data_IF_196867834854
#
_entry.id   IF_196867834854
#
_cell.length_a   1.000
_cell.length_b   1.000
_cell.length_c   1.000
_cell.angle_alpha   90.00
_cell.angle_beta   90.00
_cell.angle_gamma   90.00
#
_symmetry.space_group_name_H-M   'P 1'
#
loop_
_entity.id
_entity.type
_entity.pdbx_description
1 polymer ?
#
# COMPACT_ATOMS: atom_id res chain seq x y z
N UNK A 1 -25.83 1.55 -34.08
CA UNK A 1 -24.14 1.61 -33.62
C UNK A 1 -24.27 1.02 -32.15
N UNK A 2 -23.42 0.22 -31.60
CA UNK A 2 -23.16 -0.40 -30.42
C UNK A 2 -22.66 0.14 -29.48
N UNK A 3 -23.63 0.52 -28.92
CA UNK A 3 -23.08 1.21 -27.57
C UNK A 3 -22.29 0.41 -26.71
N UNK A 4 -21.06 1.26 -25.93
CA UNK A 4 -19.95 0.06 -25.54
C UNK A 4 -20.52 -0.31 -24.46
N UNK A 5 -20.81 -1.58 -24.55
CA UNK A 5 -20.50 -2.15 -22.70
C UNK A 5 -19.61 -2.02 -22.12
N UNK A 6 -19.84 -0.70 -20.80
CA UNK A 6 -18.80 -0.01 -20.01
C UNK A 6 -18.50 -1.64 -19.14
N UNK A 7 -17.28 -2.04 -19.28
CA UNK A 7 -16.82 -3.19 -18.74
C UNK A 7 -16.99 -2.38 -17.06
N UNK A 8 -17.78 -2.84 -16.05
CA UNK A 8 -17.98 -2.00 -14.98
C UNK A 8 -16.69 -3.60 -14.23
N UNK A 9 -15.33 -3.37 -14.75
CA UNK A 9 -13.69 -3.01 -14.08
C UNK A 9 -14.23 -2.93 -12.84
N UNK A 10 -14.45 -3.94 -12.09
CA UNK A 10 -14.59 -3.90 -10.31
C UNK A 10 -13.61 -2.59 -9.65
N UNK A 11 -13.95 -1.66 -9.03
CA UNK A 11 -13.31 -0.35 -8.68
C UNK A 11 -11.95 -1.31 -8.61
N UNK A 12 -10.91 -0.80 -9.05
CA UNK A 12 -9.69 -1.06 -8.24
C UNK A 12 -9.05 -0.34 -7.39
N UNK A 13 -8.54 -0.70 -6.51
CA UNK A 13 -8.60 0.07 -4.96
C UNK A 13 -6.77 0.13 -4.96
N UNK A 14 -6.27 0.96 -4.26
CA UNK A 14 -5.04 1.25 -4.07
C UNK A 14 -4.72 2.21 -2.91
N UNK A 15 -4.07 0.95 -2.01
CA UNK A 15 -3.70 1.53 -0.57
C UNK A 15 -2.00 1.74 -0.88
N UNK A 16 -1.63 3.11 -0.35
CA UNK A 16 0.05 3.18 0.25
C UNK A 16 0.11 2.97 1.18
N UNK A 17 1.18 2.42 2.14
CA UNK A 17 1.42 2.44 3.41
C UNK A 17 2.75 2.97 3.64
N UNK A 18 3.40 3.30 4.41
CA UNK A 18 4.35 4.38 4.92
C UNK A 18 4.99 4.00 6.43
N UNK A 19 6.49 2.83 6.28
CA UNK A 19 6.73 2.45 7.51
C UNK A 19 8.22 2.81 7.91
N UNK A 20 8.52 3.90 8.76
CA UNK A 20 9.56 4.29 9.32
C UNK A 20 10.58 3.22 10.17
N UNK A 21 10.19 1.64 10.12
CA UNK A 21 10.94 0.77 10.98
C UNK A 21 10.68 0.89 12.48
N UNK A 22 9.61 1.70 13.04
CA UNK A 22 9.36 1.90 14.16
C UNK A 22 7.70 1.80 13.98
N UNK A 23 6.96 1.84 15.41
CA UNK A 23 5.81 1.72 15.52
C UNK A 23 4.45 1.13 14.73
N UNK A 24 3.55 1.78 14.31
CA UNK A 24 3.11 0.87 13.09
C UNK A 24 2.84 1.55 11.86
N UNK A 25 2.30 1.24 10.89
CA UNK A 25 2.58 1.66 9.33
C UNK A 25 1.55 2.68 8.88
N UNK A 26 2.22 3.93 8.52
CA UNK A 26 0.66 4.69 8.08
C UNK A 26 0.39 4.80 7.26
N UNK A 27 -1.09 4.76 6.43
CA UNK A 27 -1.42 4.90 5.43
C UNK A 27 -1.03 6.61 4.88
N UNK A 28 -0.45 6.07 3.86
CA UNK A 28 0.32 7.53 3.09
C UNK A 28 -1.01 8.44 1.84
N UNK A 29 -1.28 6.98 0.96
CA UNK A 29 -2.11 7.28 -0.22
C UNK A 29 -3.35 6.25 0.29
N UNK A 30 -4.44 6.31 -0.50
CA UNK A 30 -5.47 5.45 -0.84
C UNK A 30 -6.70 5.80 -2.10
N UNK A 31 -6.57 5.28 -2.82
CA UNK A 31 -7.87 5.85 -4.11
C UNK A 31 -8.86 4.48 -5.12
N UNK A 32 -9.49 4.47 -5.54
CA UNK A 32 -10.56 3.86 -5.85
C UNK A 32 -10.26 4.40 -7.75
N UNK A 33 -10.49 3.31 -8.22
CA UNK A 33 -10.56 3.80 -10.50
C UNK A 33 -9.43 3.97 -10.46
N UNK A 34 -9.75 5.54 -11.42
CA UNK A 34 -8.56 5.68 -11.77
C UNK A 34 -7.48 6.59 -11.09
N UNK A 35 -7.94 7.26 -9.83
CA UNK A 35 -6.84 7.13 -9.03
C UNK A 35 -6.10 6.56 -8.43
N UNK A 36 -6.66 5.15 -8.20
CA UNK A 36 -5.77 3.63 -7.65
C UNK A 36 -5.31 3.75 -9.06
N UNK A 37 -5.14 3.62 -10.22
CA UNK A 37 -4.07 3.37 -11.47
C UNK A 37 -3.00 4.67 -10.97
N UNK A 38 -3.37 5.57 -11.07
CA UNK A 38 -2.29 6.87 -10.59
C UNK A 38 -1.62 6.49 -9.71
N UNK A 39 -2.12 5.82 -8.19
CA UNK A 39 -0.94 5.49 -7.38
C UNK A 39 -0.74 4.25 -7.65
N UNK A 40 -0.52 3.34 -8.50
CA UNK A 40 -0.12 2.66 -8.89
C UNK A 40 0.84 2.96 -9.94
N UNK A 41 0.91 3.66 -10.70
CA UNK A 41 1.93 4.30 -11.72
C UNK A 41 2.80 5.10 -11.18
N UNK A 42 2.57 6.17 -9.92
CA UNK A 42 3.42 6.06 -9.03
C UNK A 42 4.50 5.08 -8.43
N UNK A 43 3.64 4.08 -8.25
CA UNK A 43 4.62 3.38 -7.28
C UNK A 43 5.65 2.49 -8.08
N UNK A 44 5.23 2.09 -9.38
CA UNK A 44 6.05 1.88 -10.65
C UNK A 44 7.13 2.69 -10.96
N UNK A 45 6.80 3.65 -11.06
CA UNK A 45 7.31 4.22 -11.29
C UNK A 45 8.99 4.78 -10.58
N UNK A 46 8.66 4.53 -8.66
CA UNK A 46 9.56 4.51 -7.89
C UNK A 46 9.80 3.66 -7.58
N UNK A 47 9.84 2.54 -8.16
CA UNK A 47 10.23 0.69 -7.17
C UNK A 47 9.38 0.37 -5.92
N UNK A 48 8.36 1.30 -6.02
CA UNK A 48 7.55 0.97 -4.72
C UNK A 48 6.93 -0.46 -4.82
N UNK A 49 7.56 -1.77 -4.08
CA UNK A 49 6.71 -3.03 -4.55
C UNK A 49 5.00 -2.70 -3.88
N UNK A 50 4.32 -3.43 -5.00
CA UNK A 50 3.03 -3.46 -5.19
C UNK A 50 2.47 -5.20 -4.50
N UNK A 51 1.99 -5.45 -3.50
CA UNK A 51 0.99 -6.97 -3.30
C UNK A 51 -0.41 -6.33 -3.84
N UNK A 52 -1.16 -7.63 -4.25
CA UNK A 52 -2.13 -8.31 -4.68
C UNK A 52 -2.84 -8.45 -3.46
N UNK A 53 -4.13 -7.76 -2.81
CA UNK A 53 -4.73 -8.57 -1.52
C UNK A 53 -6.04 -7.82 -1.49
N UNK A 54 -7.27 -8.25 -2.47
CA UNK A 54 -8.38 -7.32 -2.60
C UNK A 54 -9.34 -6.94 -1.17
N UNK A 55 -8.77 -8.42 0.06
CA UNK A 55 -9.50 -8.26 1.39
C UNK A 55 -9.11 -7.06 2.27
N UNK A 56 -8.06 -6.98 2.31
CA UNK A 56 -6.73 -6.61 2.36
C UNK A 56 -6.84 -5.19 2.65
N UNK A 57 -7.10 -4.27 1.20
CA UNK A 57 -6.66 -3.19 0.31
C UNK A 57 -8.56 -2.78 1.11
N UNK A 58 -9.46 -3.75 0.82
CA UNK A 58 -10.80 -3.14 1.21
C UNK A 58 -11.26 -2.78 2.87
N UNK A 59 -10.13 -3.57 3.67
CA UNK A 59 -10.49 -3.28 4.85
C UNK A 59 -9.09 -2.27 5.39
N UNK A 60 -8.48 -1.54 5.01
CA UNK A 60 -7.38 -0.91 5.21
C UNK A 60 -8.00 0.77 4.43
N UNK A 61 -8.77 0.37 3.64
CA UNK A 61 -9.64 1.19 2.94
C UNK A 61 -10.33 2.56 3.91
N UNK A 62 -10.89 1.36 4.90
CA UNK A 62 -11.53 2.13 5.91
C UNK A 62 -10.75 3.39 7.00
N UNK A 63 -9.05 2.85 6.85
CA UNK A 63 -8.43 3.70 8.12
C UNK A 63 -8.48 5.11 7.45
N UNK A 64 -8.14 6.09 8.38
CA UNK A 64 -8.18 7.44 7.19
C UNK A 64 -6.68 7.97 6.73
N UNK A 65 -6.61 8.88 6.20
CA UNK A 65 -5.88 8.95 5.14
C UNK A 65 -4.82 9.97 6.60
N UNK A 66 -3.19 9.48 6.51
CA UNK A 66 -2.26 9.99 6.85
C UNK A 66 -2.40 9.59 8.73
N UNK A 67 -3.91 8.69 8.93
CA UNK A 67 -3.22 7.73 10.25
C UNK A 67 -2.85 6.48 10.53
N UNK A 68 -1.62 5.52 11.66
CA UNK A 68 -1.79 4.75 11.46
C UNK A 68 -2.73 3.59 11.38
N UNK A 69 -1.93 2.22 10.67
CA UNK A 69 -2.89 0.99 10.90
C UNK A 69 -3.91 0.86 12.47
N UNK A 70 -4.56 0.10 12.30
CA UNK A 70 -4.77 -0.11 13.93
C UNK A 70 -4.34 -2.18 14.10
N UNK A 71 -4.37 -2.22 15.31
CA UNK A 71 -4.12 -3.43 15.78
C UNK A 71 -4.28 -4.78 15.01
N UNK A 72 -5.45 -4.53 14.91
CA UNK A 72 -6.42 -5.59 14.38
C UNK A 72 -5.68 -6.51 12.60
N UNK A 73 -4.96 -5.01 12.36
CA UNK A 73 -4.37 -5.24 11.01
C UNK A 73 -2.89 -5.33 10.95
N UNK A 74 -2.63 -5.09 12.18
CA UNK A 74 -0.89 -5.58 12.23
C UNK A 74 -0.37 -6.81 11.63
N UNK A 75 -0.68 -7.84 11.93
CA UNK A 75 0.02 -9.10 11.55
C UNK A 75 -0.09 -9.23 9.95
N UNK A 76 -1.28 -9.33 9.49
CA UNK A 76 -1.69 -8.75 8.25
C UNK A 76 -0.27 -7.80 7.27
N UNK A 77 -0.38 -7.10 7.72
CA UNK A 77 0.63 -5.46 7.06
C UNK A 77 1.98 -6.61 7.37
N UNK A 78 2.43 -6.80 8.51
CA UNK A 78 3.50 -7.45 9.04
C UNK A 78 3.85 -8.43 7.99
N UNK A 79 3.15 -9.41 7.38
CA UNK A 79 3.51 -10.45 6.82
C UNK A 79 3.25 -9.78 5.35
N UNK A 80 2.91 -9.01 4.94
CA UNK A 80 2.78 -8.08 3.80
C UNK A 80 4.85 -7.27 3.74
N UNK A 81 4.59 -6.42 4.36
CA UNK A 81 5.84 -6.08 5.06
C UNK A 81 7.50 -7.15 4.85
N UNK A 82 7.07 -8.09 5.57
CA UNK A 82 8.26 -8.99 5.45
C UNK A 82 8.03 -9.82 3.94
N UNK A 83 7.39 -10.30 3.50
CA UNK A 83 7.28 -10.90 1.98
C UNK A 83 7.91 -9.63 1.23
N UNK A 84 7.92 -8.54 1.04
CA UNK A 84 8.38 -7.12 0.67
C UNK A 84 10.01 -6.98 0.73
N UNK A 85 10.53 -7.11 1.92
CA UNK A 85 11.31 -7.05 2.38
C UNK A 85 12.40 -8.24 1.84
N UNK A 86 12.07 -9.43 2.02
CA UNK A 86 12.73 -10.65 1.62
C UNK A 86 12.83 -10.68 0.19
N UNK A 87 12.27 -10.34 -0.70
CA UNK A 87 12.21 -10.24 -1.97
C UNK A 87 12.69 -9.03 -2.43
N UNK A 88 13.92 -7.83 -1.56
CA UNK A 88 14.22 -6.54 -1.83
C UNK A 88 15.22 -6.94 -1.19
N UNK A 89 15.94 -8.32 -0.82
CA UNK A 89 17.40 -8.78 0.23
C UNK A 89 17.34 -7.65 1.66
N UNK A 90 16.39 -6.58 2.05
CA UNK A 90 15.85 -6.39 2.60
C UNK A 90 15.69 -6.15 4.16
N UNK A 91 15.71 -5.92 5.62
CA UNK A 91 14.84 -6.29 6.71
C UNK A 91 13.90 -5.01 7.04
N UNK A 92 13.26 -5.40 8.22
CA UNK A 92 12.27 -3.96 8.88
C UNK A 92 13.50 -3.04 9.12
N UNK A 93 14.47 -3.85 10.27
CA UNK A 93 15.52 -2.85 10.79
C UNK A 93 16.16 -2.08 9.42
N UNK A 94 16.49 -2.04 8.21
CA UNK A 94 16.86 -1.25 7.13
C UNK A 94 15.69 -0.09 7.04
N UNK A 95 14.54 -0.31 7.09
CA UNK A 95 13.59 0.98 7.45
C UNK A 95 14.12 2.23 8.50
N UNK A 96 14.45 1.85 8.99
CA UNK A 96 14.91 3.18 10.52
C UNK A 96 15.83 3.97 10.25
N UNK A 97 17.13 3.43 8.89
CA UNK A 97 18.67 3.98 8.51
C UNK A 97 18.07 5.27 8.25
N UNK A 98 17.47 5.16 7.61
CA UNK A 98 17.30 6.85 6.73
C UNK A 98 17.25 8.44 7.34
N UNK A 99 17.24 8.39 8.97
CA UNK A 99 16.21 9.50 9.66
C UNK A 99 17.69 10.07 10.10
N UNK A 100 19.07 9.46 9.87
CA UNK A 100 20.18 9.78 10.58
C UNK A 100 21.59 10.89 10.15
N UNK A 101 21.28 11.35 8.64
CA UNK A 101 21.80 11.92 8.00
C UNK A 101 21.57 13.50 7.97
N UNK A 102 21.62 14.19 9.00
CA UNK A 102 21.93 15.95 8.89
C UNK A 102 23.28 16.59 9.43
#
# INVERSE_FOLDING_TARGET
MKTPIEHKQGRRQAIALHYGGSGAPRLTAKGEGELAERILDIARAHDVPVHRDAALSMTLSRVPLGEEIPENLYVAVAEVLAFVYLLSGRTPADAGRHQDTD
#
